data_IF_578825629661
#
_entry.id   IF_578825629661
#
_cell.length_a   1.000
_cell.length_b   1.000
_cell.length_c   1.000
_cell.angle_alpha   90.00
_cell.angle_beta   90.00
_cell.angle_gamma   90.00
#
_symmetry.space_group_name_H-M   'P 1'
#
loop_
_entity.id
_entity.type
_entity.pdbx_description
1 polymer ?
#
# COMPACT_ATOMS: atom_id res chain seq x y z
N UNK A 1 7.68 12.35 -6.98
CA UNK A 1 7.51 11.27 -6.86
C UNK A 1 7.31 10.47 -5.39
N UNK A 2 7.67 10.47 -4.61
CA UNK A 2 8.01 9.46 -3.13
C UNK A 2 6.67 9.81 -2.45
N UNK A 3 5.65 11.36 -2.18
CA UNK A 3 4.52 11.56 -1.62
C UNK A 3 3.46 10.45 -2.35
N UNK A 4 3.53 10.34 -4.11
CA UNK A 4 2.79 9.80 -4.64
C UNK A 4 2.45 8.40 -4.14
N UNK A 5 3.78 8.19 -4.41
CA UNK A 5 3.75 6.45 -3.95
C UNK A 5 3.38 6.42 -2.90
N UNK A 6 3.53 7.28 -1.86
CA UNK A 6 3.04 6.44 -0.54
C UNK A 6 1.71 6.89 -0.64
N UNK A 7 0.89 7.99 -0.96
CA UNK A 7 -0.70 8.22 -1.39
C UNK A 7 -1.54 6.63 -2.27
N UNK A 8 -1.26 6.83 -2.71
CA UNK A 8 -1.11 4.95 -3.71
C UNK A 8 -1.26 4.07 -3.01
N UNK A 9 -0.15 3.67 -2.51
CA UNK A 9 0.11 2.31 -1.57
C UNK A 9 -1.23 2.49 -0.61
N UNK A 10 -1.41 3.76 0.02
CA UNK A 10 -2.14 3.99 1.10
C UNK A 10 -3.87 3.63 0.47
N UNK A 11 -4.19 4.55 -0.78
CA UNK A 11 -5.24 3.93 -1.43
C UNK A 11 -6.05 2.60 -1.76
N UNK A 12 -4.97 1.58 -2.44
CA UNK A 12 -4.73 0.81 -2.73
C UNK A 12 -4.85 -0.69 -1.66
N UNK A 13 -3.93 -0.23 -0.82
CA UNK A 13 -3.95 -0.84 0.60
C UNK A 13 -5.27 -0.83 1.11
N UNK A 14 -5.60 0.21 1.53
CA UNK A 14 -7.11 0.52 2.55
C UNK A 14 -8.19 0.01 1.90
N UNK A 15 -8.32 -0.12 0.42
CA UNK A 15 -9.54 -0.55 -0.54
C UNK A 15 -9.09 -2.00 -0.38
N UNK A 16 -7.61 -2.34 -0.59
CA UNK A 16 -7.87 -3.78 -0.07
C UNK A 16 -8.74 -4.62 1.44
N UNK A 17 -7.62 -3.18 2.68
CA UNK A 17 -8.72 -4.03 3.47
C UNK A 17 -10.49 -3.92 4.03
N UNK A 18 -10.62 -2.84 3.34
CA UNK A 18 -12.16 -2.60 2.81
C UNK A 18 -13.41 -3.69 1.93
N UNK A 19 -12.62 -4.19 1.05
CA UNK A 19 -13.01 -5.27 0.30
C UNK A 19 -12.88 -6.56 1.35
N UNK A 20 -11.44 -6.90 1.87
CA UNK A 20 -11.36 -7.84 3.56
C UNK A 20 -12.40 -7.60 3.83
N UNK A 21 -13.01 -6.29 4.93
CA UNK A 21 -14.10 -6.42 5.71
C UNK A 21 -15.31 -6.62 5.28
N UNK A 22 -15.94 -6.61 3.73
CA UNK A 22 -16.87 -6.52 2.77
C UNK A 22 -17.15 -8.38 3.03
N UNK A 23 -15.81 -9.16 2.67
CA UNK A 23 -16.09 -10.24 2.75
C UNK A 23 -16.18 -11.51 4.04
N UNK A 24 -15.22 -10.84 5.42
CA UNK A 24 -15.60 -11.52 6.57
C UNK A 24 -14.88 -10.51 7.39
N UNK A 25 -15.26 -10.65 8.85
CA UNK A 25 -14.53 -9.39 9.51
C UNK A 25 -13.32 -10.12 9.82
N UNK A 26 -13.04 -11.42 10.37
CA UNK A 26 -11.51 -12.24 10.36
C UNK A 26 -10.53 -11.39 9.21
N UNK A 27 -11.07 -11.92 7.98
CA UNK A 27 -10.01 -11.57 6.71
C UNK A 27 -9.38 -10.18 6.92
N UNK A 28 -10.75 -8.77 7.19
CA UNK A 28 -10.64 -7.93 7.66
C UNK A 28 -9.55 -7.06 8.71
N UNK A 29 -9.56 -7.52 9.75
CA UNK A 29 -9.00 -7.84 10.86
C UNK A 29 -7.24 -8.33 10.22
N UNK A 30 -7.33 -9.74 10.17
CA UNK A 30 -6.32 -9.71 9.56
C UNK A 30 -5.37 -9.12 8.90
N UNK A 31 -6.22 -8.14 7.44
CA UNK A 31 -5.52 -7.59 6.85
C UNK A 31 -5.24 -6.02 7.54
N UNK A 32 -6.17 -5.74 8.59
CA UNK A 32 -5.66 -4.54 9.04
C UNK A 32 -4.25 -4.75 10.20
N UNK A 33 -4.14 -5.60 10.64
CA UNK A 33 -2.89 -5.74 11.53
C UNK A 33 -1.64 -6.59 10.94
N UNK A 34 -2.36 -7.07 10.05
CA UNK A 34 -0.88 -7.81 8.84
C UNK A 34 -1.02 -7.52 7.77
N UNK A 35 -0.37 -6.48 7.26
CA UNK A 35 -0.31 -5.74 6.01
C UNK A 35 0.20 -7.48 4.83
N UNK A 36 1.10 -8.62 5.11
CA UNK A 36 0.65 -9.65 4.36
C UNK A 36 -0.87 -10.23 4.26
N UNK A 37 -1.50 -10.19 5.26
CA UNK A 37 -2.33 -11.11 5.07
C UNK A 37 -3.53 -10.07 4.21
N UNK A 38 -3.40 -8.93 4.15
CA UNK A 38 -3.85 -7.94 2.95
C UNK A 38 -3.22 -8.49 1.20
N UNK A 39 -1.94 -8.68 1.61
CA UNK A 39 -1.75 -9.12 0.14
C UNK A 39 -2.19 -10.65 -0.33
N UNK A 40 -2.01 -11.42 0.66
CA UNK A 40 -2.69 -13.05 0.91
C UNK A 40 -4.35 -13.08 0.60
N UNK A 41 -4.48 -11.84 0.84
CA UNK A 41 -6.71 -11.97 0.69
C UNK A 41 -6.50 -11.33 -1.34
N UNK A 42 -6.10 -10.26 -0.96
CA UNK A 42 -6.15 -9.52 -2.53
C UNK A 42 -5.86 -10.38 -3.45
N UNK A 43 -4.90 -11.37 -3.40
CA UNK A 43 -4.05 -12.89 -4.67
C UNK A 43 -5.53 -13.50 -4.19
N UNK A 44 -5.77 -14.04 -3.12
CA UNK A 44 -7.23 -15.06 -3.25
C UNK A 44 -8.33 -14.69 -3.84
N UNK A 45 -8.56 -13.27 -3.61
CA UNK A 45 -9.56 -13.04 -3.78
C UNK A 45 -9.55 -11.62 -5.37
N UNK A 46 -8.78 -12.20 -6.55
CA UNK A 46 -8.05 -11.30 -7.10
C UNK A 46 -9.15 -10.48 -7.95
N UNK A 47 -10.25 -11.13 -8.35
CA UNK A 47 -11.17 -10.89 -9.29
C UNK A 47 -12.14 -9.38 -8.90
N UNK A 48 -11.96 -9.41 -7.48
CA UNK A 48 -12.72 -8.20 -6.76
C UNK A 48 -11.45 -7.29 -6.37
N UNK A 49 -10.07 -7.09 -6.38
CA UNK A 49 -9.18 -6.81 -5.88
C UNK A 49 -7.87 -6.31 -7.20
N UNK A 50 -8.21 -6.88 -8.37
CA UNK A 50 -7.26 -6.47 -9.17
C UNK A 50 -7.07 -5.06 -9.06
N UNK A 51 -8.12 -3.91 -8.87
CA UNK A 51 -7.19 -2.89 -9.55
C UNK A 51 -7.15 -2.12 -7.98
N UNK A 52 -7.45 -2.39 -6.89
CA UNK A 52 -6.49 -1.59 -5.80
C UNK A 52 -5.09 -2.99 -5.48
N UNK A 53 -5.19 -3.81 -5.96
CA UNK A 53 -3.53 -4.53 -6.43
C UNK A 53 -2.72 -3.95 -7.02
N UNK A 54 -3.28 -2.90 -8.48
CA UNK A 54 -2.22 -2.41 -9.51
C UNK A 54 -2.20 -0.99 -8.71
N UNK A 55 -3.18 -0.63 -7.84
CA UNK A 55 -2.60 1.01 -7.56
C UNK A 55 -1.44 0.81 -6.56
N UNK A 56 -1.69 -0.16 -5.36
CA UNK A 56 -0.71 -0.30 -4.54
C UNK A 56 0.75 -1.24 -5.09
N UNK A 57 0.87 -1.59 -5.71
CA UNK A 57 1.98 -2.21 -6.70
C UNK A 57 3.11 -0.95 -7.24
N UNK A 58 1.87 -0.14 -7.68
CA UNK A 58 2.10 1.51 -8.49
C UNK A 58 2.96 2.04 -7.96
N UNK A 59 2.23 2.43 -6.95
CA UNK A 59 2.02 2.77 -5.41
C UNK A 59 4.09 2.78 -4.69
N UNK A 60 3.70 1.20 -4.42
CA UNK A 60 5.26 0.76 -4.44
C UNK A 60 6.52 1.04 -5.46
N UNK A 61 6.25 0.57 -6.46
CA UNK A 61 7.19 1.31 -7.97
C UNK A 61 7.50 2.96 -7.44
N UNK A 62 6.50 3.15 -6.85
CA UNK A 62 6.97 5.07 -7.46
C UNK A 62 7.60 5.15 -5.95
N UNK A 63 7.58 4.38 -4.81
CA UNK A 63 8.49 4.67 -3.19
C UNK A 63 9.96 4.57 -4.02
N UNK A 64 9.95 3.46 -4.64
CA UNK A 64 11.34 3.15 -4.67
C UNK A 64 12.33 4.09 -5.68
N UNK A 65 11.17 4.03 -6.80
CA UNK A 65 12.05 4.98 -7.75
C UNK A 65 12.14 6.56 -7.58
N UNK A 66 11.00 7.18 -6.50
CA UNK A 66 11.21 8.62 -5.93
C UNK A 66 11.64 8.36 -4.14
N UNK A 67 12.62 7.40 -4.04
CA UNK A 67 13.34 7.23 -3.10
C UNK A 67 14.35 8.56 -2.64
N UNK A 68 14.46 9.39 -1.71
CA UNK A 68 15.31 10.63 -2.12
C UNK A 68 17.14 9.48 -1.25
N UNK A 69 18.02 9.66 -1.90
CA UNK A 69 18.81 9.42 -1.88
C UNK A 69 19.62 10.03 -0.49
N UNK A 70 20.09 9.30 0.79
CA UNK A 70 20.31 10.02 2.16
C UNK A 70 21.35 11.10 1.86
N UNK A 71 22.13 11.35 0.52
CA UNK A 71 22.56 12.28 0.40
C UNK A 71 21.83 13.74 0.75
N UNK A 72 20.57 13.89 0.23
CA UNK A 72 19.32 14.89 0.47
C UNK A 72 19.12 15.41 1.86
N UNK A 73 18.99 14.60 2.47
CA UNK A 73 18.20 14.57 4.09
C UNK A 73 19.67 14.96 5.23
N UNK A 74 21.16 15.18 4.69
CA UNK A 74 22.12 15.87 5.06
C UNK A 74 21.91 17.59 5.43
N UNK A 75 20.83 18.02 4.00
CA UNK A 75 21.12 19.53 3.45
C UNK A 75 19.61 20.31 4.02
N UNK A 76 18.87 19.73 4.90
CA UNK A 76 18.37 20.56 5.89
C UNK A 76 18.88 21.18 6.81
N UNK A 77 18.82 22.18 6.56
CA UNK A 77 19.75 23.17 7.74
C UNK A 77 18.89 23.22 9.04
N UNK A 78 19.26 22.65 10.07
CA UNK A 78 18.63 23.02 11.50
C UNK A 78 18.14 24.27 11.53
N UNK A 79 16.78 25.05 10.71
CA UNK A 79 16.11 26.21 11.02
C UNK A 79 15.08 25.97 11.61
#
# INVERSE_FOLDING_TARGET
MYYLGIALCLIGGLWIVVNAFRKSIWWGLGSLLIPFVALVFAIMNFAANKIPLVIYVVGIILLFVGMPSMSQYGAVPAG
#
